data_IF_471512074377
#
_entry.id   IF_471512074377
#
_cell.length_a   1.000
_cell.length_b   1.000
_cell.length_c   1.000
_cell.angle_alpha   90.00
_cell.angle_beta   90.00
_cell.angle_gamma   90.00
#
_symmetry.space_group_name_H-M   'P 1'
#
loop_
_entity.id
_entity.type
_entity.pdbx_description
1 polymer ?
#
# COMPACT_ATOMS: atom_id res chain seq x y z
N UNK A 1 32.38 -46.26 11.77
CA UNK A 1 32.68 -44.99 13.34
C UNK A 1 31.15 -44.40 12.79
N UNK A 2 30.70 -44.23 13.98
CA UNK A 2 29.20 -43.64 14.13
C UNK A 2 29.55 -42.15 15.03
N UNK A 3 29.81 -40.98 14.39
CA UNK A 3 30.02 -39.94 15.65
C UNK A 3 28.50 -39.64 16.34
N UNK A 4 29.14 -39.38 17.94
CA UNK A 4 27.59 -39.01 18.56
C UNK A 4 27.52 -37.39 18.82
N UNK A 5 26.21 -37.28 18.29
CA UNK A 5 26.01 -35.62 18.46
C UNK A 5 25.54 -35.69 20.04
N UNK A 6 26.14 -35.25 21.03
CA UNK A 6 25.51 -35.38 22.57
C UNK A 6 24.92 -33.65 22.78
N UNK A 7 25.73 -32.74 22.22
CA UNK A 7 25.20 -31.41 23.10
C UNK A 7 25.64 -30.51 22.02
N UNK A 8 25.10 -29.30 22.12
CA UNK A 8 25.40 -27.97 21.59
C UNK A 8 25.53 -27.06 22.52
N UNK A 9 26.23 -25.81 22.79
CA UNK A 9 26.54 -24.22 23.19
C UNK A 9 27.03 -23.22 22.13
N UNK A 10 26.39 -22.40 22.72
CA UNK A 10 25.03 -21.60 23.26
C UNK A 10 23.45 -22.70 22.42
N UNK A 11 22.88 -22.42 23.15
CA UNK A 11 21.55 -23.31 22.33
C UNK A 11 20.42 -22.45 21.78
N UNK A 12 20.52 -21.33 21.70
CA UNK A 12 20.06 -20.20 20.93
C UNK A 12 21.44 -18.96 20.75
N UNK A 13 21.47 -18.73 19.81
CA UNK A 13 22.02 -17.53 18.88
C UNK A 13 21.95 -16.86 17.53
N UNK A 14 22.19 -15.77 17.40
CA UNK A 14 22.32 -15.22 15.73
C UNK A 14 23.01 -15.79 15.09
N UNK A 15 22.92 -15.28 13.83
CA UNK A 15 23.62 -15.89 12.74
C UNK A 15 24.59 -15.18 12.48
N UNK A 16 25.81 -15.95 12.07
CA UNK A 16 27.02 -15.55 12.80
C UNK A 16 27.87 -15.38 13.79
N UNK A 17 27.56 -16.12 14.88
CA UNK A 17 27.91 -16.41 15.91
C UNK A 17 28.36 -18.15 15.89
N UNK A 18 29.22 -18.06 16.74
CA UNK A 18 29.60 -19.17 17.28
C UNK A 18 29.16 -20.14 18.01
N UNK A 19 29.16 -21.58 17.98
CA UNK A 19 28.58 -22.58 18.43
C UNK A 19 29.75 -24.00 18.65
N UNK A 20 29.13 -24.33 20.20
CA UNK A 20 30.57 -25.63 20.10
C UNK A 20 29.52 -26.97 20.08
N UNK A 21 29.45 -28.13 19.02
CA UNK A 21 29.29 -28.99 19.03
C UNK A 21 29.89 -29.83 20.05
N UNK A 22 29.91 -30.83 20.80
CA UNK A 22 30.11 -31.57 21.82
C UNK A 22 29.37 -33.10 21.68
N UNK A 23 30.34 -34.58 21.33
CA UNK A 23 30.52 -35.25 20.65
C UNK A 23 31.59 -36.77 21.14
N UNK A 24 31.65 -37.40 20.15
CA UNK A 24 32.74 -37.94 19.54
C UNK A 24 33.07 -37.99 17.88
N UNK A 25 33.44 -38.47 17.45
CA UNK A 25 34.34 -39.02 16.06
C UNK A 25 34.15 -37.61 15.43
N UNK A 26 33.96 -36.55 16.03
CA UNK A 26 33.78 -34.64 15.40
C UNK A 26 34.82 -34.61 14.28
N UNK A 27 35.88 -34.87 14.57
CA UNK A 27 36.87 -34.63 13.74
C UNK A 27 36.84 -35.37 12.12
N UNK A 28 36.15 -35.97 12.44
CA UNK A 28 35.80 -36.87 10.93
C UNK A 28 34.01 -36.04 10.42
N UNK A 29 33.45 -35.39 10.86
CA UNK A 29 32.56 -34.56 10.66
C UNK A 29 32.82 -33.33 8.89
N UNK A 30 32.17 -33.65 8.24
CA UNK A 30 32.61 -33.06 6.40
C UNK A 30 31.46 -31.78 6.54
N UNK A 31 30.03 -31.75 7.00
CA UNK A 31 29.43 -30.70 6.84
C UNK A 31 28.49 -30.76 8.18
N UNK A 32 28.30 -29.04 8.79
CA UNK A 32 27.09 -29.13 9.61
C UNK A 32 25.61 -28.81 8.99
N UNK A 33 24.80 -28.79 8.96
CA UNK A 33 23.65 -28.49 8.17
C UNK A 33 22.42 -28.04 9.20
N UNK A 34 22.20 -26.48 9.39
CA UNK A 34 20.88 -25.83 10.13
C UNK A 34 19.76 -26.08 9.48
N UNK A 35 18.63 -25.98 9.99
CA UNK A 35 17.39 -25.56 9.28
C UNK A 35 17.11 -24.94 8.15
N UNK A 36 16.87 -25.02 7.03
CA UNK A 36 16.25 -24.43 6.05
C UNK A 36 17.95 -25.11 4.75
N UNK A 37 18.36 -26.08 5.54
CA UNK A 37 19.50 -26.65 4.28
C UNK A 37 20.46 -25.95 4.25
N UNK A 38 20.91 -24.74 4.87
CA UNK A 38 22.20 -24.25 4.68
C UNK A 38 23.65 -24.76 5.75
N UNK A 39 24.52 -24.57 5.11
CA UNK A 39 25.98 -25.22 5.87
C UNK A 39 26.70 -23.93 6.99
N UNK A 40 26.61 -24.15 7.82
CA UNK A 40 27.30 -23.23 8.75
C UNK A 40 29.07 -24.20 8.69
N UNK A 41 29.59 -22.96 8.72
CA UNK A 41 31.23 -22.93 8.97
C UNK A 41 31.78 -23.68 10.20
N UNK A 42 32.51 -24.69 9.38
CA UNK A 42 33.09 -25.68 10.47
C UNK A 42 34.58 -24.28 10.79
N UNK A 43 35.15 -24.45 11.98
CA UNK A 43 35.71 -24.16 12.20
C UNK A 43 36.64 -24.96 13.44
N UNK A 44 37.56 -24.75 14.60
CA UNK A 44 38.46 -25.25 14.99
C UNK A 44 37.36 -27.19 15.51
N UNK A 45 37.83 -28.06 14.80
CA UNK A 45 37.85 -29.44 15.33
C UNK A 45 38.90 -30.50 16.36
N UNK A 46 38.22 -31.32 16.99
CA UNK A 46 38.57 -32.32 17.77
C UNK A 46 37.48 -33.56 17.70
N UNK A 47 38.19 -34.70 18.12
CA UNK A 47 37.09 -35.58 18.23
C UNK A 47 36.54 -35.73 18.96
N UNK A 48 35.88 -34.84 20.39
CA UNK A 48 35.40 -34.23 21.02
C UNK A 48 34.21 -33.32 20.94
N UNK A 49 34.88 -32.00 20.30
CA UNK A 49 34.20 -30.65 19.72
C UNK A 49 34.28 -30.46 18.46
N UNK A 50 33.88 -29.47 18.29
CA UNK A 50 33.44 -29.10 16.61
C UNK A 50 32.93 -27.57 16.58
N UNK A 51 33.52 -26.59 16.90
CA UNK A 51 32.93 -25.00 16.75
C UNK A 51 32.58 -25.14 15.18
N UNK A 52 31.57 -24.36 15.37
CA UNK A 52 30.13 -24.06 14.14
C UNK A 52 30.25 -22.71 14.23
N UNK A 53 30.28 -21.82 13.03
CA UNK A 53 29.47 -20.35 12.61
C UNK A 53 28.32 -21.26 12.19
N UNK A 54 27.32 -20.21 13.14
CA UNK A 54 25.87 -20.36 12.29
C UNK A 54 25.50 -19.49 11.08
N UNK A 55 25.36 -20.24 9.97
CA UNK A 55 24.99 -19.26 8.79
C UNK A 55 23.75 -18.46 8.53
N UNK A 56 23.84 -17.10 7.85
CA UNK A 56 22.92 -16.10 7.36
C UNK A 56 21.81 -16.99 7.29
N UNK A 57 20.56 -16.73 7.14
CA UNK A 57 19.46 -17.38 6.84
C UNK A 57 18.91 -18.62 6.99
N UNK A 58 19.13 -19.32 8.76
CA UNK A 58 19.52 -20.24 9.36
C UNK A 58 18.02 -19.85 9.79
N UNK A 59 17.48 -21.24 10.33
CA UNK A 59 16.21 -21.20 10.65
C UNK A 59 16.26 -21.81 12.65
N UNK A 60 15.10 -21.73 12.75
CA UNK A 60 15.23 -22.24 14.69
C UNK A 60 14.27 -23.96 14.21
N UNK A 61 15.23 -24.28 14.78
CA UNK A 61 14.96 -26.27 14.47
C UNK A 61 16.28 -27.34 14.77
N UNK A 62 16.26 -28.41 14.18
CA UNK A 62 17.64 -29.44 14.38
C UNK A 62 18.77 -29.03 13.75
N UNK A 63 19.82 -29.19 14.08
CA UNK A 63 21.17 -29.00 13.66
C UNK A 63 21.64 -30.73 12.88
N UNK A 64 22.31 -30.97 11.89
CA UNK A 64 22.29 -32.23 11.21
C UNK A 64 24.25 -32.24 10.81
N UNK A 65 24.86 -32.93 11.66
CA UNK A 65 25.91 -33.29 11.17
C UNK A 65 26.26 -34.56 10.09
N UNK A 66 26.75 -34.09 9.36
CA UNK A 66 27.36 -35.32 7.93
C UNK A 66 29.05 -35.41 8.22
N UNK A 67 29.16 -36.43 8.26
CA UNK A 67 30.57 -37.69 8.16
C UNK A 67 30.73 -37.38 6.99
N UNK A 68 32.47 -37.56 6.74
CA UNK A 68 33.17 -37.90 5.29
C UNK A 68 32.44 -39.33 4.53
N UNK A 69 32.22 -40.17 5.25
CA UNK A 69 31.52 -40.97 4.48
C UNK A 69 29.99 -41.23 4.12
N UNK A 70 29.43 -39.97 4.61
CA UNK A 70 28.20 -39.60 4.56
C UNK A 70 27.05 -40.27 5.38
N UNK A 71 27.43 -40.39 6.95
CA UNK A 71 26.46 -40.81 7.89
C UNK A 71 26.52 -39.80 8.50
N UNK A 72 24.67 -39.02 8.57
CA UNK A 72 24.17 -38.39 8.96
C UNK A 72 24.15 -38.40 10.89
N UNK A 73 23.88 -37.49 11.39
CA UNK A 73 23.41 -37.66 13.00
C UNK A 73 22.54 -36.01 13.09
N UNK A 74 21.77 -35.88 13.89
CA UNK A 74 20.77 -34.67 14.24
C UNK A 74 20.47 -34.85 15.64
N UNK A 75 20.77 -33.71 16.05
CA UNK A 75 20.52 -33.16 17.67
C UNK A 75 19.36 -33.65 18.05
N UNK A 76 19.89 -33.82 19.53
CA UNK A 76 18.50 -34.34 20.15
C UNK A 76 17.62 -33.37 20.58
N UNK A 77 17.90 -32.07 20.45
CA UNK A 77 17.14 -30.96 20.42
C UNK A 77 17.28 -29.77 19.56
N UNK A 78 16.45 -28.83 19.48
CA UNK A 78 16.23 -27.43 18.33
C UNK A 78 17.17 -26.77 19.12
N UNK A 79 18.02 -26.06 18.18
CA UNK A 79 18.67 -24.89 18.04
C UNK A 79 17.71 -23.72 17.50
N UNK A 80 17.56 -23.14 18.96
CA UNK A 80 17.02 -21.38 18.46
C UNK A 80 18.03 -20.44 17.90
N UNK A 81 17.39 -20.05 16.08
CA UNK A 81 17.57 -18.69 16.09
C UNK A 81 17.39 -17.25 16.46
N UNK A 82 18.44 -17.08 17.16
CA UNK A 82 17.62 -15.58 17.88
C UNK A 82 17.34 -14.40 16.57
N UNK A 83 16.21 -13.92 16.45
CA UNK A 83 16.01 -12.63 15.43
C UNK A 83 16.57 -11.47 15.45
N UNK A 84 17.28 -10.58 14.84
CA UNK A 84 17.61 -9.64 15.04
C UNK A 84 17.27 -8.23 14.42
N UNK A 85 15.90 -8.31 14.20
CA UNK A 85 14.78 -7.61 13.28
C UNK A 85 15.03 -5.82 14.25
N UNK A 86 14.68 -4.74 13.39
CA UNK A 86 14.56 -3.11 14.20
C UNK A 86 13.35 -3.44 14.75
N UNK A 87 13.28 -2.71 16.13
CA UNK A 87 12.28 -2.44 16.36
C UNK A 87 11.53 -1.39 15.98
N UNK A 88 10.15 -1.38 15.32
CA UNK A 88 9.19 -0.37 14.98
C UNK A 88 8.66 0.55 16.18
N UNK A 89 8.85 1.68 15.50
CA UNK A 89 8.57 2.83 16.69
C UNK A 89 7.17 3.06 16.01
N UNK A 90 7.10 3.89 14.48
CA UNK A 90 6.20 4.80 14.24
C UNK A 90 6.32 4.66 12.71
N UNK A 91 5.13 5.84 12.02
CA UNK A 91 5.24 6.15 10.86
C UNK A 91 5.54 7.76 10.67
N UNK A 92 6.45 8.43 10.28
CA UNK A 92 5.85 9.60 10.61
C UNK A 92 4.22 10.50 9.99
N UNK A 93 4.91 9.84 9.08
CA UNK A 93 3.16 10.58 7.69
C UNK A 93 2.41 9.45 8.39
N UNK A 94 1.14 10.02 7.65
CA UNK A 94 -0.21 9.20 7.96
C UNK A 94 -0.48 7.95 7.17
N UNK A 95 0.28 8.34 5.73
CA UNK A 95 0.42 7.27 4.78
C UNK A 95 1.59 7.67 3.82
N UNK A 96 1.37 6.07 3.05
CA UNK A 96 2.74 6.39 2.08
C UNK A 96 2.30 6.83 0.82
N UNK A 97 2.77 7.84 0.57
CA UNK A 97 2.34 8.27 -0.73
C UNK A 97 3.52 7.95 -1.69
N UNK A 98 2.96 7.58 -3.13
CA UNK A 98 4.17 7.25 -4.23
C UNK A 98 5.25 8.58 -4.35
N UNK A 99 6.16 8.52 -4.94
CA UNK A 99 6.93 9.44 -4.81
C UNK A 99 7.41 10.24 -4.10
N UNK A 100 6.81 10.12 -2.61
CA UNK A 100 6.99 11.03 -1.21
C UNK A 100 8.34 9.99 -0.68
N UNK A 101 8.80 11.36 0.45
CA UNK A 101 9.46 10.81 1.43
C UNK A 101 8.61 9.79 2.63
N UNK A 102 8.80 8.62 2.51
CA UNK A 102 8.45 7.88 4.39
C UNK A 102 9.31 7.55 4.93
N UNK A 103 9.00 8.21 6.72
CA UNK A 103 10.10 7.92 7.43
C UNK A 103 9.44 7.13 8.67
N UNK A 104 10.41 5.93 8.77
CA UNK A 104 10.03 4.98 9.62
C UNK A 104 10.79 5.13 10.50
N UNK A 105 10.31 5.57 11.99
CA UNK A 105 10.96 5.37 13.42
C UNK A 105 11.73 4.34 14.15
N UNK A 106 12.25 3.79 14.84
CA UNK A 106 12.12 2.42 15.34
C UNK A 106 13.57 2.85 16.57
N UNK A 107 14.21 1.58 16.57
CA UNK A 107 15.24 0.85 17.28
C UNK A 107 16.21 -0.08 16.20
N UNK A 108 17.17 0.06 16.24
CA UNK A 108 18.41 -0.93 15.42
C UNK A 108 18.14 -0.72 13.95
N UNK A 109 17.75 0.14 13.21
CA UNK A 109 17.29 0.91 12.35
C UNK A 109 18.34 0.75 11.07
N UNK A 110 19.64 0.92 11.72
CA UNK A 110 20.74 0.41 10.98
C UNK A 110 21.08 -1.16 9.99
N UNK A 111 19.98 -2.15 11.43
CA UNK A 111 20.18 -3.81 10.65
C UNK A 111 19.49 -3.91 9.34
N UNK A 112 18.98 -2.65 9.15
CA UNK A 112 17.84 -3.27 7.62
C UNK A 112 18.94 -2.63 6.55
N UNK A 113 19.11 -3.75 5.59
CA UNK A 113 19.81 -3.92 4.28
C UNK A 113 18.57 -3.58 3.39
N UNK A 114 17.82 -3.82 3.20
CA UNK A 114 16.45 -3.83 1.96
C UNK A 114 15.26 -3.62 2.75
N UNK A 115 14.30 -2.50 1.93
CA UNK A 115 12.58 -2.19 2.26
C UNK A 115 12.36 -2.61 0.90
N UNK A 116 10.80 -3.94 1.07
CA UNK A 116 10.64 -4.01 -0.13
C UNK A 116 9.07 -3.86 -0.02
N UNK A 117 8.15 -3.07 -0.71
CA UNK A 117 7.00 -2.28 -0.70
C UNK A 117 5.93 -3.29 -1.48
N UNK A 118 4.42 -3.54 -1.24
CA UNK A 118 3.55 -4.40 -2.20
C UNK A 118 4.14 -4.62 -2.89
N UNK A 119 3.74 -5.70 -3.61
CA UNK A 119 4.01 -5.94 -5.55
C UNK A 119 5.27 -6.49 -5.38
N UNK A 120 6.30 -6.69 -4.45
CA UNK A 120 7.01 -7.27 -4.32
C UNK A 120 8.45 -5.98 -4.91
N UNK A 121 7.79 -4.71 -4.36
CA UNK A 121 8.39 -3.19 -5.45
C UNK A 121 9.82 -3.07 -4.58
N UNK A 122 11.04 -3.40 -4.75
CA UNK A 122 11.94 -3.18 -3.90
C UNK A 122 12.41 -1.44 -3.56
N UNK A 123 12.34 -0.93 -3.01
CA UNK A 123 13.06 1.09 -2.40
C UNK A 123 14.35 0.78 -2.53
N UNK A 124 14.51 1.79 -3.99
CA UNK A 124 15.43 2.25 -5.07
C UNK A 124 16.44 3.36 -4.30
N UNK A 125 15.58 4.12 -3.32
CA UNK A 125 15.50 5.31 -2.93
C UNK A 125 15.65 5.86 -1.55
N UNK A 126 16.75 6.56 -0.72
CA UNK A 126 16.38 6.43 0.32
C UNK A 126 16.94 7.96 0.88
N UNK A 127 16.52 8.61 1.79
CA UNK A 127 17.08 10.04 2.30
C UNK A 127 17.76 9.60 3.82
N UNK A 128 18.10 9.72 5.17
CA UNK A 128 19.00 9.89 6.10
C UNK A 128 18.72 8.61 6.59
N UNK A 129 19.45 7.82 6.98
CA UNK A 129 19.52 6.67 7.73
C UNK A 129 20.27 6.70 9.21
N UNK A 130 19.61 6.60 10.17
CA UNK A 130 20.19 6.43 11.65
C UNK A 130 19.90 5.03 11.56
N UNK A 131 20.25 4.82 13.27
CA UNK A 131 19.88 3.91 14.45
C UNK A 131 18.34 3.94 14.84
N UNK A 132 17.81 5.40 14.70
CA UNK A 132 16.53 5.35 15.30
C UNK A 132 15.30 5.58 13.76
N UNK A 133 16.03 5.73 12.90
CA UNK A 133 14.93 5.86 11.37
C UNK A 133 15.72 5.87 10.06
N UNK A 134 14.60 5.20 9.54
CA UNK A 134 14.78 4.98 8.10
C UNK A 134 14.44 5.94 7.00
N UNK A 135 14.59 6.93 6.82
CA UNK A 135 13.93 7.35 5.53
C UNK A 135 13.92 6.82 4.17
N UNK A 136 12.43 6.75 3.35
CA UNK A 136 12.56 6.08 2.32
C UNK A 136 12.11 6.45 1.46
N UNK A 137 11.90 6.60 -0.01
CA UNK A 137 11.27 7.09 -0.82
C UNK A 137 9.99 6.08 -1.08
N UNK A 138 9.02 6.41 -0.96
CA UNK A 138 7.89 5.18 -1.46
C UNK A 138 7.68 5.28 -2.90
N UNK A 139 8.21 3.95 -3.59
CA UNK A 139 8.42 3.39 -5.20
C UNK A 139 7.11 4.40 -5.80
N UNK A 140 6.83 4.69 -6.84
CA UNK A 140 5.56 5.38 -8.18
C UNK A 140 5.14 4.47 -8.37
N UNK A 141 5.41 2.82 -8.26
CA UNK A 141 4.76 1.66 -8.89
C UNK A 141 4.10 0.97 -8.02
N UNK A 142 3.95 1.23 -6.79
CA UNK A 142 3.62 0.73 -5.84
C UNK A 142 1.68 0.69 -5.72
N UNK A 143 1.20 -0.48 -5.72
CA UNK A 143 -0.16 -0.43 -6.03
C UNK A 143 -1.20 0.19 -4.47
N UNK A 144 -2.00 1.03 -4.98
CA UNK A 144 -2.58 1.97 -3.72
C UNK A 144 -3.88 0.64 -3.15
N UNK A 145 -3.27 1.01 -1.65
CA UNK A 145 -4.29 0.10 -0.35
C UNK A 145 -3.47 -0.10 0.30
N UNK A 146 -3.96 -0.18 1.82
CA UNK A 146 -3.45 -0.75 2.70
C UNK A 146 -2.09 -1.73 2.50
N UNK A 147 -1.28 -2.21 2.71
CA UNK A 147 -0.09 -3.10 3.27
C UNK A 147 0.80 -3.07 4.16
N UNK A 148 1.63 -3.61 3.81
CA UNK A 148 3.16 -3.83 4.96
C UNK A 148 4.05 -3.85 4.15
N UNK A 149 5.45 -3.10 4.58
CA UNK A 149 6.59 -3.09 4.01
C UNK A 149 7.79 -4.20 4.84
N UNK A 150 8.20 -5.07 3.85
CA UNK A 150 9.00 -6.16 4.13
C UNK A 150 10.32 -5.62 4.25
N UNK A 151 10.87 -5.86 5.36
CA UNK A 151 12.41 -5.29 5.56
C UNK A 151 13.13 -6.52 5.47
N UNK A 152 14.67 -6.55 4.94
CA UNK A 152 15.43 -7.36 5.25
C UNK A 152 16.98 -6.94 5.44
N UNK A 153 17.18 -7.51 6.45
CA UNK A 153 18.81 -7.59 7.52
C UNK A 153 20.02 -7.74 6.86
N UNK A 154 21.01 -6.99 6.84
CA UNK A 154 22.22 -7.28 6.53
C UNK A 154 22.57 -8.70 7.08
N UNK A 155 22.01 -9.68 7.92
CA UNK A 155 22.19 -10.62 8.50
C UNK A 155 20.86 -11.75 8.12
N UNK A 156 20.41 -11.08 6.73
CA UNK A 156 19.85 -12.14 6.26
C UNK A 156 17.97 -12.04 6.60
N UNK A 157 18.25 -11.66 7.62
CA UNK A 157 16.39 -12.18 8.57
C UNK A 157 15.46 -11.14 7.69
N UNK A 158 14.52 -11.72 7.45
CA UNK A 158 13.27 -11.59 7.31
C UNK A 158 12.22 -10.38 8.03
N UNK A 159 11.47 -9.37 8.28
CA UNK A 159 10.07 -8.68 8.77
C UNK A 159 9.39 -8.11 8.42
N UNK A 160 8.74 -7.74 9.05
CA UNK A 160 7.65 -6.77 8.56
C UNK A 160 7.07 -5.72 8.92
N UNK A 161 7.26 -4.19 8.73
CA UNK A 161 6.79 -3.27 9.80
C UNK A 161 5.31 -3.29 9.02
N UNK A 162 4.43 -2.68 10.75
CA UNK A 162 2.73 -2.49 10.57
C UNK A 162 2.31 -1.97 9.21
N UNK A 163 1.58 -2.19 9.08
CA UNK A 163 0.27 -1.62 8.03
C UNK A 163 0.35 -0.25 8.08
N UNK A 164 0.49 0.52 6.97
CA UNK A 164 0.08 1.85 6.36
C UNK A 164 -0.81 1.27 4.98
N UNK A 165 -1.11 2.68 4.39
CA UNK A 165 -2.10 2.69 3.64
C UNK A 165 -1.32 3.62 2.43
N UNK A 166 -0.62 3.07 1.35
CA UNK A 166 0.03 3.50 0.30
C UNK A 166 -0.82 4.15 -1.05
N UNK A 167 -0.79 5.34 -1.25
CA UNK A 167 -1.68 6.48 -1.86
C UNK A 167 -1.85 7.99 -1.49
N UNK A 168 -2.08 8.37 -2.60
CA UNK A 168 -2.09 9.91 -2.25
C UNK A 168 -2.89 10.42 -3.82
N UNK A 169 -2.98 11.58 -3.70
CA UNK A 169 -3.75 12.53 -5.11
C UNK A 169 -2.54 12.08 -6.33
N UNK A 170 -3.25 11.77 -7.09
CA UNK A 170 -2.01 11.68 -8.42
C UNK A 170 -2.06 13.38 -9.54
N UNK A 171 -1.17 14.15 -9.91
CA UNK A 171 -0.43 15.41 -9.91
C UNK A 171 -1.88 15.21 -11.37
N UNK A 172 -2.52 16.17 -11.42
CA UNK A 172 -3.32 16.68 -12.73
C UNK A 172 -2.08 16.75 -14.03
N UNK A 173 -2.28 15.35 -14.69
CA UNK A 173 -1.71 15.92 -16.14
C UNK A 173 -1.53 16.46 -16.94
N UNK A 174 -2.81 16.93 -17.25
CA UNK A 174 -3.06 17.96 -18.51
C UNK A 174 -4.55 18.50 -17.81
N UNK A 175 -4.56 20.04 -16.67
CA UNK A 175 -5.29 20.92 -16.90
C UNK A 175 -6.38 21.07 -17.23
N UNK A 176 -6.54 21.19 -19.24
CA UNK A 176 -6.99 21.09 -20.04
C UNK A 176 -8.32 20.56 -20.12
N UNK A 177 -7.89 19.06 -19.84
CA UNK A 177 -8.87 18.13 -19.50
C UNK A 177 -9.86 18.24 -18.33
N UNK A 178 -9.31 18.79 -16.65
CA UNK A 178 -9.95 18.81 -15.86
C UNK A 178 -10.97 20.42 -16.23
N UNK A 179 -12.55 19.28 -15.47
CA UNK A 179 -13.77 20.07 -15.65
C UNK A 179 -14.62 20.49 -14.25
N UNK A 180 -14.04 20.36 -13.32
CA UNK A 180 -14.14 20.82 -12.26
C UNK A 180 -12.69 20.41 -11.62
N UNK A 181 -12.30 22.25 -11.03
CA UNK A 181 -11.12 22.34 -9.99
C UNK A 181 -12.05 23.36 -9.09
N UNK A 182 -13.30 23.91 -8.94
CA UNK A 182 -13.49 24.59 -7.57
C UNK A 182 -12.81 26.21 -7.69
N UNK A 183 -12.12 26.53 -8.67
CA UNK A 183 -11.06 27.30 -8.24
C UNK A 183 -11.52 29.10 -8.79
N UNK A 184 -12.72 28.98 -8.78
CA UNK A 184 -13.23 30.17 -9.45
C UNK A 184 -13.05 30.62 -10.40
N UNK A 185 -12.52 29.73 -11.80
CA UNK A 185 -11.96 29.99 -13.22
C UNK A 185 -12.80 29.32 -13.65
N UNK A 186 -14.02 29.48 -13.89
CA UNK A 186 -15.31 28.64 -14.75
C UNK A 186 -15.52 26.92 -14.92
N UNK A 187 -14.59 26.75 -13.75
CA UNK A 187 -14.78 25.00 -13.66
C UNK A 187 -15.58 25.05 -12.09
N UNK A 188 -16.42 26.04 -11.86
CA UNK A 188 -17.12 25.58 -10.85
C UNK A 188 -18.55 25.02 -10.82
N UNK A 189 -18.71 24.22 -10.05
CA UNK A 189 -20.77 23.95 -10.00
C UNK A 189 -21.68 25.48 -10.08
N UNK A 190 -22.46 25.17 -10.86
CA UNK A 190 -23.57 26.08 -11.19
C UNK A 190 -24.77 25.80 -10.20
N UNK A 191 -24.89 24.75 -10.51
CA UNK A 191 -26.21 23.98 -9.57
C UNK A 191 -25.73 22.87 -8.88
N UNK A 192 -26.75 22.75 -7.43
CA UNK A 192 -26.74 21.32 -6.37
C UNK A 192 -27.71 21.66 -5.58
N UNK A 193 -28.32 20.55 -5.43
CA UNK A 193 -29.05 20.56 -4.30
C UNK A 193 -28.98 19.48 -3.09
N UNK A 194 -27.60 18.96 -3.08
CA UNK A 194 -27.64 18.45 -1.92
C UNK A 194 -27.37 19.15 -0.82
N UNK A 195 -27.66 18.65 0.28
CA UNK A 195 -27.84 19.72 1.69
C UNK A 195 -26.42 19.72 1.90
N UNK A 196 -26.23 20.77 2.83
CA UNK A 196 -24.47 20.45 3.58
C UNK A 196 -23.61 20.30 2.54
N UNK A 197 -23.68 20.79 1.08
CA UNK A 197 -22.60 20.84 0.29
C UNK A 197 -22.26 21.39 -0.83
N UNK A 198 -21.14 22.37 -1.13
CA UNK A 198 -20.80 23.07 -1.49
C UNK A 198 -19.31 23.69 -1.78
N UNK A 199 -18.60 24.45 -2.50
CA UNK A 199 -17.26 24.80 -2.38
C UNK A 199 -16.72 25.40 -1.14
N UNK A 200 -15.81 24.73 -0.48
CA UNK A 200 -14.66 25.32 0.55
C UNK A 200 -13.92 25.70 0.30
N UNK A 201 -13.35 27.05 0.85
CA UNK A 201 -12.00 26.89 0.78
C UNK A 201 -11.38 26.88 2.12
N UNK A 202 -10.51 25.88 2.37
CA UNK A 202 -10.26 25.50 3.47
C UNK A 202 -8.49 24.80 3.23
N UNK A 203 -7.66 25.82 3.08
CA UNK A 203 -6.09 24.74 2.38
C UNK A 203 -5.98 24.18 3.02
N UNK A 204 -5.97 24.01 4.57
CA UNK A 204 -5.06 23.03 5.22
C UNK A 204 -6.32 21.76 5.75
N UNK A 205 -7.49 21.82 4.91
CA UNK A 205 -7.87 20.39 4.76
C UNK A 205 -7.93 19.98 3.34
N UNK A 206 -8.10 21.08 2.19
CA UNK A 206 -7.64 20.80 0.97
C UNK A 206 -6.38 19.31 0.61
N UNK A 207 -6.60 19.38 -0.73
CA UNK A 207 -5.67 17.97 -1.35
C UNK A 207 -4.59 18.79 -1.97
N UNK A 208 -4.52 20.46 -2.61
CA UNK A 208 -3.57 20.94 -2.78
C UNK A 208 -3.22 22.52 -2.67
N UNK A 209 -4.41 23.22 -1.59
CA UNK A 209 -4.15 24.41 -1.11
C UNK A 209 -5.35 25.05 -1.58
N UNK A 210 -6.13 24.68 -2.50
CA UNK A 210 -7.08 25.34 -3.28
C UNK A 210 -8.69 24.84 -2.27
N UNK A 211 -9.74 26.32 -3.08
CA UNK A 211 -11.07 25.41 -3.00
C UNK A 211 -11.31 23.95 -2.98
N UNK A 212 -12.33 23.21 -2.47
CA UNK A 212 -13.02 21.75 -3.52
C UNK A 212 -14.46 21.92 -3.04
N UNK A 213 -15.14 20.60 -3.55
CA UNK A 213 -16.54 20.99 -3.43
C UNK A 213 -16.67 19.91 -1.82
N UNK A 214 -16.99 20.30 -1.20
CA UNK A 214 -17.17 19.84 0.02
C UNK A 214 -18.29 19.62 0.71
N UNK A 215 -18.84 18.09 0.68
CA UNK A 215 -19.98 17.78 1.32
C UNK A 215 -19.73 17.46 3.34
N UNK A 216 -20.90 17.93 3.78
CA UNK A 216 -21.17 17.96 5.48
C UNK A 216 -22.31 17.52 5.77
N UNK A 217 -23.13 16.74 5.53
CA UNK A 217 -24.19 16.44 5.68
C UNK A 217 -25.19 15.24 5.27
N UNK A 218 -25.97 15.33 5.77
CA UNK A 218 -27.45 13.91 5.30
C UNK A 218 -27.36 14.46 3.53
N UNK A 219 -27.17 13.13 2.69
CA UNK A 219 -27.70 13.05 1.47
C UNK A 219 -28.47 11.56 1.58
N UNK A 220 -29.86 11.95 1.25
CA UNK A 220 -30.59 10.43 0.76
C UNK A 220 -31.98 11.01 1.10
N UNK A 221 -32.81 11.94 1.43
CA UNK A 221 -34.47 12.05 0.84
C UNK A 221 -34.65 11.59 -0.49
N UNK A 222 -34.18 11.43 -1.24
CA UNK A 222 -34.33 11.07 -2.59
C UNK A 222 -33.21 10.71 -3.23
N UNK A 223 -33.62 9.73 -4.22
CA UNK A 223 -32.88 8.81 -5.31
C UNK A 223 -31.93 9.94 -6.07
N UNK A 224 -31.86 11.16 -5.71
CA UNK A 224 -31.38 12.03 -6.45
C UNK A 224 -30.97 13.26 -5.71
N UNK A 225 -29.82 13.26 -5.32
CA UNK A 225 -29.26 14.30 -4.20
C UNK A 225 -27.72 14.84 -5.33
N UNK A 226 -28.19 16.00 -6.16
CA UNK A 226 -27.44 16.45 -6.98
C UNK A 226 -25.70 17.21 -6.38
N UNK A 227 -25.12 17.00 -6.52
CA UNK A 227 -23.76 17.27 -5.49
C UNK A 227 -23.43 18.82 -6.39
N UNK A 228 -22.55 18.42 -7.69
CA UNK A 228 -22.54 19.70 -8.34
C UNK A 228 -22.42 19.32 -9.61
N UNK A 229 -23.06 20.48 -10.72
CA UNK A 229 -23.51 19.92 -12.05
C UNK A 229 -22.97 21.53 -12.71
N UNK A 230 -22.89 21.06 -14.17
CA UNK A 230 -22.34 22.33 -15.20
C UNK A 230 -23.57 21.81 -16.34
N UNK A 231 -24.08 22.13 -17.22
CA UNK A 231 -25.08 21.84 -18.00
C UNK A 231 -24.98 22.71 -19.59
N UNK A 232 -23.50 22.41 -19.99
CA UNK A 232 -23.04 23.45 -21.20
C UNK A 232 -21.63 22.92 -21.02
N UNK A 233 -21.13 22.96 -22.67
CA UNK A 233 -19.97 22.18 -22.41
C UNK A 233 -18.51 22.88 -22.76
N UNK A 234 -18.84 24.35 -21.91
CA UNK A 234 -17.17 24.90 -22.17
C UNK A 234 -16.38 24.47 -20.68
N UNK A 235 -14.87 24.43 -21.02
CA UNK A 235 -14.25 23.87 -20.54
C UNK A 235 -14.50 22.45 -20.44
N UNK A 236 -15.31 21.79 -21.13
CA UNK A 236 -15.88 20.46 -20.96
C UNK A 236 -14.68 19.44 -22.23
N UNK A 237 -13.67 19.27 -22.61
CA UNK A 237 -12.97 19.11 -23.40
C UNK A 237 -12.68 17.78 -23.60
N UNK A 238 -13.13 17.39 -24.63
CA UNK A 238 -12.84 15.75 -24.68
C UNK A 238 -12.44 15.54 -26.18
N UNK A 239 -11.38 16.42 -27.22
CA UNK A 239 -11.10 16.09 -28.23
C UNK A 239 -9.27 15.35 -28.03
N UNK A 240 -9.87 14.26 -28.43
CA UNK A 240 -8.32 12.97 -28.21
C UNK A 240 -8.64 12.31 -27.13
N UNK A 241 -9.75 12.09 -26.49
CA UNK A 241 -10.01 11.38 -25.17
C UNK A 241 -10.97 10.20 -25.94
N UNK A 242 -10.31 8.76 -25.44
CA UNK A 242 -10.21 7.90 -26.28
C UNK A 242 -10.97 7.06 -25.39
N UNK A 243 -12.02 6.54 -24.74
CA UNK A 243 -12.79 6.24 -24.49
C UNK A 243 -12.44 4.55 -23.77
N UNK A 244 -11.68 3.83 -24.53
CA UNK A 244 -11.10 2.34 -24.06
C UNK A 244 -9.78 2.65 -23.41
N UNK A 245 -8.96 3.72 -23.36
CA UNK A 245 -7.55 3.97 -23.07
C UNK A 245 -7.57 4.97 -21.96
N UNK A 246 -8.96 5.86 -21.75
CA UNK A 246 -9.35 6.84 -21.29
C UNK A 246 -10.22 6.73 -19.92
N UNK A 247 -10.03 7.36 -18.47
CA UNK A 247 -10.50 7.31 -17.64
C UNK A 247 -11.10 8.80 -17.04
N UNK A 248 -12.33 8.91 -16.31
CA UNK A 248 -12.66 9.85 -15.70
C UNK A 248 -11.51 10.03 -14.25
N UNK A 249 -11.16 11.08 -13.59
CA UNK A 249 -10.07 10.98 -11.91
C UNK A 249 -10.89 11.93 -11.29
N UNK A 250 -10.57 11.80 -9.88
CA UNK A 250 -11.59 12.67 -9.13
C UNK A 250 -10.20 12.32 -8.14
N UNK A 251 -10.39 13.59 -7.14
CA UNK A 251 -9.59 13.50 -6.00
C UNK A 251 -11.16 13.93 -4.71
N UNK A 252 -10.76 12.64 -3.88
CA UNK A 252 -11.29 12.15 -2.94
C UNK A 252 -11.33 12.22 -1.69
N UNK A 253 -11.50 13.00 -0.30
CA UNK A 253 -11.13 12.29 0.92
C UNK A 253 -12.80 12.13 1.95
N UNK A 254 -12.66 10.78 1.95
CA UNK A 254 -14.24 10.38 2.48
C UNK A 254 -13.60 10.41 4.29
N UNK A 255 -14.36 11.58 4.83
CA UNK A 255 -14.00 11.93 6.51
C UNK A 255 -14.76 10.82 7.50
N UNK A 256 -16.13 10.58 6.89
CA UNK A 256 -16.87 9.70 7.65
C UNK A 256 -17.08 8.10 7.00
N UNK A 257 -16.72 7.17 7.48
CA UNK A 257 -17.07 6.33 7.36
C UNK A 257 -18.33 5.53 6.77
N UNK A 258 -18.78 5.97 5.00
CA UNK A 258 -19.44 5.15 4.37
C UNK A 258 -20.33 3.78 4.31
N UNK A 259 -21.24 3.33 4.84
CA UNK A 259 -22.02 2.11 4.67
C UNK A 259 -22.73 1.65 3.28
N UNK A 260 -23.52 2.42 2.97
CA UNK A 260 -24.50 2.78 2.02
C UNK A 260 -24.93 3.98 1.34
N UNK A 261 -25.50 3.68 0.03
CA UNK A 261 -25.75 5.07 -0.61
C UNK A 261 -24.64 4.36 -2.36
N UNK A 262 -24.96 5.51 -2.98
CA UNK A 262 -24.48 5.57 -4.48
C UNK A 262 -23.84 6.58 -4.84
N UNK A 263 -22.84 7.10 -5.02
CA UNK A 263 -21.74 8.18 -5.49
C UNK A 263 -21.43 8.11 -6.98
N UNK A 264 -22.66 8.86 -7.74
CA UNK A 264 -22.32 8.20 -9.06
C UNK A 264 -21.58 9.33 -9.71
N UNK A 265 -20.68 9.17 -10.82
CA UNK A 265 -19.94 10.37 -11.88
C UNK A 265 -21.01 10.52 -12.66
N UNK A 266 -21.70 11.72 -13.49
CA UNK A 266 -22.55 11.79 -14.55
C UNK A 266 -21.63 12.11 -15.85
N UNK A 267 -21.91 11.52 -17.45
CA UNK A 267 -21.53 12.44 -18.39
C UNK A 267 -22.69 12.35 -19.21
N UNK A 268 -23.78 13.19 -19.39
CA UNK A 268 -25.01 13.22 -20.18
C UNK A 268 -26.07 12.31 -19.54
N UNK A 269 -26.31 11.07 -20.30
CA UNK A 269 -27.21 9.90 -19.83
C UNK A 269 -26.35 8.73 -19.18
N UNK A 270 -24.66 8.88 -19.05
CA UNK A 270 -24.02 7.97 -18.46
C UNK A 270 -23.40 8.14 -17.50
N UNK A 271 -23.62 7.06 -16.63
CA UNK A 271 -23.12 7.36 -15.10
C UNK A 271 -22.03 5.99 -14.54
N UNK A 272 -21.36 6.33 -13.71
CA UNK A 272 -20.17 5.33 -13.36
C UNK A 272 -20.51 5.51 -12.04
N UNK A 273 -20.87 4.14 -11.07
CA UNK A 273 -20.93 3.78 -9.96
C UNK A 273 -19.73 3.55 -9.20
N UNK A 274 -19.70 5.06 -8.38
CA UNK A 274 -18.32 4.39 -6.94
C UNK A 274 -18.80 4.51 -5.95
N UNK A 275 -18.66 2.60 -6.03
CA UNK A 275 -19.69 2.61 -4.40
C UNK A 275 -18.51 1.59 -3.42
N UNK A 276 -17.46 1.78 -3.95
CA UNK A 276 -16.15 1.09 -2.85
C UNK A 276 -16.79 0.02 -1.38
N UNK A 277 -17.91 0.96 -0.79
CA UNK A 277 -18.29 0.43 0.40
C UNK A 277 -19.45 -0.69 0.37
N UNK A 278 -20.00 -0.93 -0.90
CA UNK A 278 -21.11 -1.65 -1.53
C UNK A 278 -20.44 -3.46 -1.01
N UNK A 279 -21.39 -4.14 -0.05
CA UNK A 279 -20.66 -5.38 -0.05
C UNK A 279 -19.38 -5.42 1.27
N UNK A 280 -19.19 -4.28 1.35
CA UNK A 280 -17.79 -4.06 2.29
C UNK A 280 -18.44 -3.76 4.08
N UNK A 281 -18.01 -5.04 4.82
CA UNK A 281 -18.55 -4.48 5.98
C UNK A 281 -18.63 -3.90 7.40
N UNK A 282 -16.74 -3.07 6.96
CA UNK A 282 -16.54 -2.01 7.81
C UNK A 282 -16.71 -0.57 6.54
N UNK A 283 -17.25 -0.56 5.94
CA UNK A 283 -17.31 0.63 5.20
C UNK A 283 -16.63 0.99 4.48
N UNK A 284 -16.67 2.43 3.62
CA UNK A 284 -15.37 2.87 3.15
C UNK A 284 -15.04 4.18 3.77
N UNK A 285 -13.68 4.30 4.20
CA UNK A 285 -13.29 5.75 4.54
C UNK A 285 -11.77 5.90 3.88
N UNK A 286 -11.19 7.27 3.58
CA UNK A 286 -9.94 7.66 3.49
C UNK A 286 -9.02 7.84 3.97
N UNK A 287 -8.25 7.38 4.28
CA UNK A 287 -6.73 8.01 4.99
C UNK A 287 -6.06 9.43 4.23
N UNK A 288 -6.95 10.15 4.12
CA UNK A 288 -6.87 11.50 3.61
C UNK A 288 -7.24 11.80 2.30
N UNK A 289 -6.90 12.15 1.31
CA UNK A 289 -6.88 12.31 -0.29
C UNK A 289 -6.41 11.93 -1.01
N UNK A 290 -7.44 10.89 -2.19
CA UNK A 290 -6.90 9.71 -2.69
C UNK A 290 -7.26 9.65 -4.05
N UNK A 291 -7.04 9.78 -4.70
CA UNK A 291 -7.30 9.81 -6.30
C UNK A 291 -7.85 8.78 -6.37
N UNK A 292 -9.26 8.97 -7.49
CA UNK A 292 -10.32 7.74 -8.02
C UNK A 292 -10.02 7.55 -9.15
N UNK A 293 -10.00 6.61 -10.33
CA UNK A 293 -9.77 6.38 -11.48
C UNK A 293 -10.97 5.66 -12.05
N UNK A 294 -11.82 6.39 -12.95
CA UNK A 294 -13.29 5.67 -13.66
C UNK A 294 -12.98 5.40 -14.59
N UNK A 295 -12.63 4.47 -15.48
CA UNK A 295 -12.86 3.85 -16.84
C UNK A 295 -13.50 4.56 -17.35
N UNK A 296 -13.45 5.27 -19.02
CA UNK A 296 -14.75 5.44 -19.24
C UNK A 296 -15.67 4.37 -19.79
N UNK A 297 -14.62 3.19 -19.99
CA UNK A 297 -15.58 1.70 -20.69
C UNK A 297 -16.47 1.22 -19.49
N UNK A 298 -16.49 2.11 -18.51
CA UNK A 298 -17.50 1.67 -16.87
C UNK A 298 -19.04 2.67 -17.09
N UNK A 299 -18.80 3.77 -18.05
CA UNK A 299 -19.52 4.85 -18.09
C UNK A 299 -20.82 4.18 -18.73
N UNK A 300 -22.14 3.87 -17.88
CA UNK A 300 -23.59 2.87 -18.78
C UNK A 300 -24.50 4.29 -18.38
N UNK A 301 -25.72 3.38 -19.19
CA UNK A 301 -27.23 4.25 -19.26
C UNK A 301 -27.50 3.75 -17.72
N UNK A 302 -28.54 4.64 -17.06
CA UNK A 302 -28.84 4.16 -16.04
C UNK A 302 -29.28 2.28 -16.30
N UNK A 303 -29.86 2.05 -16.88
CA UNK A 303 -30.62 0.77 -16.90
C UNK A 303 -29.15 -0.14 -17.50
N UNK A 304 -28.23 0.36 -17.10
CA UNK A 304 -26.86 -0.54 -17.27
C UNK A 304 -26.63 -1.63 -19.00
N UNK A 305 -27.52 -1.30 -20.20
CA UNK A 305 -27.73 -1.20 -20.86
C UNK A 305 -26.45 -0.85 -22.37
N UNK A 306 -26.08 0.30 -21.96
CA UNK A 306 -25.22 0.65 -23.24
C UNK A 306 -23.85 1.03 -22.34
N UNK A 307 -22.73 1.43 -23.20
CA UNK A 307 -22.00 2.12 -22.81
C UNK A 307 -21.23 3.48 -23.28
N UNK A 308 -20.98 4.38 -22.29
CA UNK A 308 -20.68 5.76 -23.12
C UNK A 308 -19.70 5.08 -24.65
N UNK A 309 -20.26 5.50 -25.99
CA UNK A 309 -19.61 5.34 -27.10
C UNK A 309 -18.41 7.20 -27.27
N UNK A 310 -18.79 8.16 -26.58
CA UNK A 310 -17.70 9.23 -27.03
C UNK A 310 -18.00 9.82 -26.14
N UNK A 311 -16.93 10.47 -25.13
CA UNK A 311 -16.87 11.21 -23.96
C UNK A 311 -17.46 12.70 -24.28
N UNK A 312 -17.46 13.43 -25.39
CA UNK A 312 -18.36 14.11 -25.72
C UNK A 312 -19.81 14.66 -25.43
N UNK A 313 -20.26 13.44 -25.49
CA UNK A 313 -21.50 12.72 -24.95
C UNK A 313 -22.00 13.45 -23.19
N UNK A 314 -21.03 13.76 -22.65
CA UNK A 314 -20.46 14.54 -21.21
C UNK A 314 -21.18 15.66 -21.06
N UNK A 315 -20.73 16.43 -22.28
CA UNK A 315 -20.72 18.08 -22.18
C UNK A 315 -21.79 18.60 -22.72
N UNK A 316 -23.52 18.11 -22.64
CA UNK A 316 -24.82 18.11 -22.32
C UNK A 316 -25.17 18.50 -20.62
N UNK A 317 -24.48 18.03 -19.96
CA UNK A 317 -24.79 17.93 -18.10
C UNK A 317 -23.84 16.80 -17.51
N UNK A 318 -22.89 17.81 -17.04
CA UNK A 318 -21.93 16.55 -16.44
C UNK A 318 -21.71 16.89 -14.72
N UNK A 319 -20.91 16.12 -13.80
CA UNK A 319 -21.24 16.32 -12.30
C UNK A 319 -21.60 14.91 -11.77
N UNK A 320 -21.62 15.36 -10.26
CA UNK A 320 -21.68 14.02 -9.59
C UNK A 320 -23.31 14.11 -8.44
N UNK A 321 -23.39 12.65 -8.62
CA UNK A 321 -24.61 12.83 -7.60
C UNK A 321 -24.70 11.57 -6.89
N UNK A 322 -25.02 11.71 -5.20
CA UNK A 322 -25.44 10.92 -4.52
C UNK A 322 -27.07 10.51 -4.70
N UNK A 323 -26.97 8.90 -4.86
CA UNK A 323 -28.55 8.51 -4.95
C UNK A 323 -28.54 7.40 -3.69
N UNK A 324 -29.62 7.54 -2.85
CA UNK A 324 -30.13 6.81 -2.23
C UNK A 324 -31.40 6.64 -1.40
N UNK A 325 -32.08 5.69 -1.22
CA UNK A 325 -33.43 5.98 -0.88
C UNK A 325 -33.37 6.36 0.85
N UNK A 326 -32.47 6.71 1.63
CA UNK A 326 -32.74 6.80 3.07
C UNK A 326 -31.28 7.79 3.07
N UNK A 327 -31.42 9.02 4.10
CA UNK A 327 -30.92 9.91 4.58
C UNK A 327 -29.56 9.04 5.13
N UNK A 328 -28.49 9.57 4.44
CA UNK A 328 -27.37 8.92 5.07
C UNK A 328 -26.40 10.24 5.07
N UNK A 329 -25.73 10.11 6.19
CA UNK A 329 -24.69 11.66 6.72
C UNK A 329 -23.43 11.09 5.56
N UNK A 330 -22.90 12.16 4.99
CA UNK A 330 -21.62 12.09 3.77
C UNK A 330 -21.08 13.24 4.42
N UNK A 331 -19.75 12.59 4.61
CA UNK A 331 -18.88 13.77 4.55
C UNK A 331 -17.71 13.71 3.98
N UNK A 332 -17.66 14.07 2.66
CA UNK A 332 -16.38 14.35 1.99
C UNK A 332 -16.20 15.50 1.00
N UNK A 333 -14.67 15.44 0.42
CA UNK A 333 -14.42 16.44 -0.33
C UNK A 333 -14.27 15.83 -1.14
N UNK A 334 -14.67 16.11 -2.40
CA UNK A 334 -13.98 16.40 -3.99
C UNK A 334 -13.14 17.24 -4.34
N UNK A 335 -12.49 16.81 -5.64
CA UNK A 335 -11.75 17.93 -6.62
C UNK A 335 -11.18 17.25 -7.61
N UNK A 336 -10.69 18.38 -8.34
CA UNK A 336 -9.81 18.28 -9.88
C UNK A 336 -10.30 16.76 -10.43
N UNK A 337 -11.73 16.71 -10.66
CA UNK A 337 -12.44 16.09 -11.78
C UNK A 337 -12.13 16.39 -13.26
N UNK A 338 -11.63 15.36 -13.76
CA UNK A 338 -10.88 15.52 -15.19
C UNK A 338 -10.71 14.02 -15.80
N UNK A 339 -10.77 14.35 -17.23
CA UNK A 339 -9.94 12.87 -18.14
C UNK A 339 -8.75 12.50 -18.28
N UNK A 340 -8.40 11.60 -18.12
CA UNK A 340 -7.01 11.39 -18.04
C UNK A 340 -6.62 9.94 -18.75
N UNK A 341 -5.49 9.65 -19.13
CA UNK A 341 -5.28 8.05 -19.80
C UNK A 341 -5.26 7.39 -18.54
N UNK A 342 -5.17 6.51 -18.92
CA UNK A 342 -4.65 4.98 -17.64
C UNK A 342 -3.57 4.44 -17.99
N UNK A 343 -2.42 5.17 -17.86
CA UNK A 343 -1.14 4.09 -18.06
C UNK A 343 -1.15 3.06 -16.96
#
# INVERSE_FOLDING_TARGET
>A
IVPAFSSFSPTLARANTNITISGTDLDLVSKVIFTGGLEGTIGTRTGTSLAVTVPVGAKTGKITIVTMNGTEVVSAIDFTLLANLPAFGSYTETRAEPGKILTINGTNMLLVKELIFPGDVYATAYGSKTDTRIEVYVPEDVAVGTGTIRLVTYEGEEGFFPEIYFGGTDPVWDQTYCFFDFNGAYKDSWWGNAIGSGILDDPANSADGTPFWNIDGMCGTGWWDGLFFRNASDNFVTTGVDVNTWAVRFDINVRETIYEGDLRVRLGSYFYHFQPWNGEAEGFKTTGWITVTCPLTGFMTDDGTASIPDASLGGSEFGMIWSHGVSVKVNMGIDNVRFEPMN
#
